data_IF_275231490624
#
_entry.id   IF_275231490624
#
_cell.length_a   1.000
_cell.length_b   1.000
_cell.length_c   1.000
_cell.angle_alpha   90.00
_cell.angle_beta   90.00
_cell.angle_gamma   90.00
#
_symmetry.space_group_name_H-M   'P 1'
#
loop_
_entity.id
_entity.type
_entity.pdbx_description
1 polymer ?
#
# COMPACT_ATOMS: atom_id res chain seq x y z
N UNK A 1 -26.77 -15.22 -72.08
CA UNK A 1 -25.71 -14.48 -72.01
C UNK A 1 -25.43 -14.97 -70.56
N UNK A 2 -24.12 -14.90 -70.41
CA UNK A 2 -22.89 -15.46 -69.88
C UNK A 2 -22.74 -14.79 -68.56
N UNK A 3 -23.30 -15.13 -67.47
CA UNK A 3 -23.25 -14.54 -66.13
C UNK A 3 -21.64 -14.18 -65.62
N UNK A 4 -20.90 -12.94 -65.83
CA UNK A 4 -19.45 -12.82 -64.76
C UNK A 4 -19.67 -13.20 -63.64
N UNK A 5 -18.85 -14.57 -63.12
CA UNK A 5 -18.77 -14.23 -61.77
C UNK A 5 -17.64 -13.40 -60.96
N UNK A 6 -17.55 -12.33 -60.74
CA UNK A 6 -16.33 -11.57 -59.76
C UNK A 6 -16.04 -12.95 -58.93
N UNK A 7 -14.72 -12.59 -59.24
CA UNK A 7 -14.37 -13.21 -57.52
C UNK A 7 -13.55 -12.21 -56.77
N UNK A 8 -14.41 -11.99 -55.25
CA UNK A 8 -14.02 -11.14 -54.64
C UNK A 8 -12.61 -11.82 -53.77
N UNK A 9 -11.39 -11.14 -54.28
CA UNK A 9 -10.35 -11.53 -52.99
C UNK A 9 -10.79 -11.16 -51.69
N UNK A 10 -10.56 -11.77 -50.86
CA UNK A 10 -11.04 -11.46 -49.38
C UNK A 10 -9.48 -10.78 -49.13
N UNK A 11 -9.22 -9.93 -48.30
CA UNK A 11 -8.22 -9.38 -47.59
C UNK A 11 -7.77 -10.48 -46.43
N UNK A 12 -6.41 -10.86 -46.41
CA UNK A 12 -6.44 -11.57 -45.01
C UNK A 12 -6.34 -10.88 -43.78
N UNK A 13 -7.02 -11.64 -43.03
CA UNK A 13 -6.72 -10.95 -41.47
C UNK A 13 -4.99 -10.95 -41.57
N UNK A 14 -5.16 -9.76 -40.23
CA UNK A 14 -4.21 -9.05 -39.90
C UNK A 14 -3.45 -9.69 -39.19
N UNK A 15 -2.43 -9.26 -38.54
CA UNK A 15 -1.40 -9.63 -37.35
C UNK A 15 -2.25 -10.51 -36.19
N UNK A 16 -2.09 -11.13 -35.44
CA UNK A 16 -2.95 -11.52 -34.95
C UNK A 16 -2.51 -10.10 -33.51
N UNK A 17 -3.14 -9.31 -32.55
CA UNK A 17 -3.07 -8.70 -31.26
C UNK A 17 -2.25 -9.24 -30.61
N UNK A 18 -0.39 -8.65 -30.65
CA UNK A 18 0.55 -9.17 -29.99
C UNK A 18 0.80 -8.17 -28.93
N UNK A 19 0.64 -8.83 -27.53
CA UNK A 19 0.50 -8.26 -26.54
C UNK A 19 -0.81 -7.65 -26.34
N UNK A 20 -0.85 -7.45 -24.49
CA UNK A 20 -2.16 -7.58 -23.87
C UNK A 20 -2.53 -6.28 -23.65
N UNK A 21 -0.89 -4.86 -23.17
CA UNK A 21 -1.42 -3.76 -23.27
C UNK A 21 -0.87 -2.94 -24.49
N UNK A 22 -1.74 -1.67 -24.67
CA UNK A 22 -1.32 -0.52 -25.42
C UNK A 22 -0.29 -0.16 -25.15
N UNK A 23 0.96 0.24 -26.13
CA UNK A 23 2.35 0.81 -25.63
C UNK A 23 1.98 2.27 -25.36
N UNK A 24 2.18 3.08 -23.99
CA UNK A 24 2.27 4.24 -23.33
C UNK A 24 3.18 4.42 -23.77
N UNK A 25 3.89 5.99 -24.46
CA UNK A 25 4.69 7.15 -24.59
C UNK A 25 4.91 7.85 -23.13
N UNK A 26 5.61 7.75 -22.23
CA UNK A 26 6.25 8.83 -21.45
C UNK A 26 6.96 9.29 -21.81
N UNK A 27 7.46 11.09 -21.17
CA UNK A 27 8.41 11.57 -21.38
C UNK A 27 9.37 11.55 -19.72
N UNK A 28 10.21 10.99 -20.01
CA UNK A 28 11.73 10.91 -18.51
C UNK A 28 12.70 11.66 -18.84
N UNK A 29 13.03 12.63 -17.79
CA UNK A 29 14.16 13.26 -17.97
C UNK A 29 15.69 11.73 -17.99
N UNK A 30 16.71 12.44 -18.15
CA UNK A 30 17.85 11.77 -18.63
C UNK A 30 18.38 10.62 -16.90
N UNK A 31 18.38 11.80 -16.13
CA UNK A 31 18.75 11.33 -14.78
C UNK A 31 17.94 9.89 -14.14
N UNK A 32 16.22 10.08 -14.81
CA UNK A 32 15.70 8.99 -14.18
C UNK A 32 15.57 7.98 -15.08
N UNK A 33 15.99 8.48 -16.63
CA UNK A 33 16.60 6.61 -17.12
C UNK A 33 17.62 6.20 -16.73
N UNK A 34 18.90 6.81 -16.23
CA UNK A 34 19.28 6.29 -15.51
C UNK A 34 19.53 5.73 -14.43
N UNK A 35 18.84 6.37 -13.22
CA UNK A 35 18.17 5.85 -12.68
C UNK A 35 17.39 3.93 -12.64
N UNK A 36 16.73 4.19 -13.01
CA UNK A 36 16.02 2.83 -13.85
C UNK A 36 17.00 1.56 -13.94
N UNK A 37 17.95 2.26 -15.03
CA UNK A 37 19.00 1.55 -15.76
C UNK A 37 19.88 1.49 -14.45
N UNK A 38 20.40 1.44 -13.48
CA UNK A 38 21.33 1.62 -11.90
C UNK A 38 20.65 -0.01 -11.54
N UNK A 39 19.40 1.17 -11.29
CA UNK A 39 18.59 -0.37 -10.55
C UNK A 39 18.43 -1.40 -10.98
N UNK A 40 17.70 -1.52 -12.87
CA UNK A 40 17.54 -2.99 -13.30
C UNK A 40 18.93 -3.34 -13.32
N UNK A 41 20.19 -3.12 -13.12
CA UNK A 41 21.44 -3.82 -13.37
C UNK A 41 22.07 -4.47 -11.92
N UNK A 42 21.37 -4.07 -10.81
CA UNK A 42 21.58 -4.48 -9.34
C UNK A 42 20.49 -5.61 -9.39
N UNK A 43 19.75 -5.86 -10.25
CA UNK A 43 18.89 -6.62 -9.98
C UNK A 43 19.36 -8.36 -10.38
N UNK A 44 18.61 -9.32 -9.96
CA UNK A 44 20.00 -10.35 -10.31
C UNK A 44 19.41 -11.15 -11.72
N UNK A 45 18.22 -10.99 -12.55
CA UNK A 45 18.02 -11.54 -13.47
C UNK A 45 18.20 -10.18 -14.67
N UNK A 46 18.98 -8.78 -13.86
CA UNK A 46 19.00 -7.78 -14.68
C UNK A 46 17.77 -7.36 -15.31
N UNK A 47 17.03 -7.16 -15.45
CA UNK A 47 15.67 -7.23 -16.66
C UNK A 47 15.91 -5.87 -17.32
N UNK A 48 15.29 -5.98 -18.61
CA UNK A 48 15.12 -4.79 -19.96
C UNK A 48 14.52 -3.66 -19.14
N UNK A 49 14.72 -2.56 -19.62
CA UNK A 49 14.11 -1.17 -18.99
C UNK A 49 12.55 -1.14 -18.96
N UNK A 50 12.07 -1.37 -19.82
CA UNK A 50 10.40 -1.98 -19.61
C UNK A 50 10.02 -2.64 -18.83
N UNK A 51 10.65 -3.71 -18.47
CA UNK A 51 10.23 -4.80 -17.14
C UNK A 51 10.72 -3.70 -15.71
N UNK A 52 12.16 -3.42 -16.02
CA UNK A 52 12.26 -2.30 -14.85
C UNK A 52 11.03 -1.57 -14.24
N UNK A 53 10.57 -0.63 -15.52
CA UNK A 53 9.94 0.47 -15.04
C UNK A 53 8.52 -0.38 -14.76
N UNK A 54 8.03 -1.56 -15.09
CA UNK A 54 6.37 -2.28 -14.34
C UNK A 54 7.02 -2.60 -12.71
N UNK A 55 7.89 -3.16 -12.92
CA UNK A 55 8.42 -3.67 -11.42
C UNK A 55 8.61 -2.60 -10.31
N UNK A 56 9.19 -1.30 -11.00
CA UNK A 56 9.12 -0.45 -10.07
C UNK A 56 7.64 0.17 -9.69
N UNK A 57 6.76 0.57 -11.12
CA UNK A 57 5.71 0.90 -10.62
C UNK A 57 4.97 0.33 -9.48
N UNK A 58 4.92 -1.46 -10.28
CA UNK A 58 4.10 -1.89 -9.02
C UNK A 58 4.56 -2.16 -7.74
N UNK A 59 5.78 -2.23 -7.53
CA UNK A 59 6.64 -1.39 -5.91
C UNK A 59 6.12 -0.17 -5.36
N UNK A 60 6.08 0.38 -6.00
CA UNK A 60 5.39 1.76 -5.47
C UNK A 60 3.82 1.97 -5.25
N UNK A 61 3.25 1.14 -6.43
CA UNK A 61 1.57 1.23 -5.56
C UNK A 61 1.57 0.18 -5.26
N UNK A 62 2.22 -0.55 -4.58
CA UNK A 62 1.81 -1.81 -3.57
C UNK A 62 2.29 -1.21 -2.03
N UNK A 63 3.28 -0.18 -2.35
CA UNK A 63 4.00 0.77 -0.63
C UNK A 63 2.78 2.05 -0.44
N UNK A 64 2.67 2.36 -1.65
CA UNK A 64 1.33 3.80 -1.93
C UNK A 64 -0.17 3.09 -1.18
N UNK A 65 -0.76 2.07 -1.46
CA UNK A 65 -2.04 1.25 -0.53
C UNK A 65 -1.39 0.34 0.81
N UNK A 66 -0.65 -0.05 0.90
CA UNK A 66 0.07 -0.49 2.28
C UNK A 66 -0.21 0.34 3.32
N UNK A 67 -0.91 0.83 4.18
CA UNK A 67 -1.04 1.58 5.05
C UNK A 67 -0.38 0.69 6.12
N UNK A 68 1.18 0.82 6.13
CA UNK A 68 1.87 0.51 6.77
C UNK A 68 1.07 -0.02 8.24
N UNK A 69 0.78 -0.99 9.14
CA UNK A 69 0.95 -1.13 10.29
C UNK A 69 1.65 -1.03 11.19
N UNK A 70 1.44 0.11 11.97
CA UNK A 70 2.97 -0.26 12.71
C UNK A 70 3.01 -1.46 13.54
N UNK A 71 4.49 -1.44 13.61
CA UNK A 71 4.50 -2.92 14.02
C UNK A 71 4.23 -3.35 15.78
N UNK A 72 3.57 -4.59 16.03
CA UNK A 72 3.62 -4.40 17.19
C UNK A 72 4.67 -3.90 18.42
N UNK A 73 6.13 -3.95 18.00
CA UNK A 73 6.88 -3.13 18.90
C UNK A 73 6.49 -1.81 19.07
N UNK A 74 5.83 -1.04 17.71
CA UNK A 74 5.57 0.49 17.56
C UNK A 74 4.55 0.70 18.80
N UNK A 75 3.30 -0.07 18.82
CA UNK A 75 2.28 -0.14 19.01
C UNK A 75 2.28 -0.18 20.85
N UNK A 76 3.22 -1.32 20.90
CA UNK A 76 3.56 -1.55 22.49
C UNK A 76 4.40 -0.22 23.08
N UNK A 77 5.58 0.80 22.33
CA UNK A 77 5.93 1.59 22.71
C UNK A 77 5.21 2.88 23.01
N UNK A 78 4.08 2.81 21.84
CA UNK A 78 2.90 3.92 22.42
C UNK A 78 2.17 4.26 23.32
N UNK A 79 1.77 2.52 23.98
CA UNK A 79 1.50 2.32 25.16
C UNK A 79 2.19 2.55 26.47
N UNK A 80 3.18 2.20 26.48
CA UNK A 80 4.06 2.54 26.98
C UNK A 80 4.22 4.15 27.48
N UNK A 81 4.75 4.60 26.66
CA UNK A 81 4.26 5.92 26.93
C UNK A 81 2.92 6.43 27.32
N UNK A 82 2.12 6.34 26.94
CA UNK A 82 0.57 6.29 27.44
C UNK A 82 0.60 6.63 28.75
N UNK A 83 1.20 5.31 29.27
CA UNK A 83 0.92 4.75 30.42
C UNK A 83 2.07 5.73 31.42
N UNK A 84 2.62 6.09 30.57
CA UNK A 84 3.64 6.78 31.79
C UNK A 84 3.19 8.40 32.00
N UNK A 85 2.44 8.63 30.52
CA UNK A 85 2.04 9.87 30.83
C UNK A 85 0.59 10.14 31.41
N UNK A 86 -0.21 9.27 31.85
CA UNK A 86 -1.29 8.98 32.65
C UNK A 86 -0.55 9.03 34.34
N UNK A 87 0.43 8.58 34.11
CA UNK A 87 0.61 8.36 35.60
C UNK A 87 1.28 9.78 36.43
N UNK A 88 1.84 10.64 35.14
CA UNK A 88 2.46 12.09 35.91
C UNK A 88 1.03 13.06 35.54
N UNK A 89 0.08 12.44 35.21
CA UNK A 89 -1.32 14.01 35.64
C UNK A 89 -1.83 13.17 36.95
N UNK A 90 -1.44 11.78 36.96
CA UNK A 90 -2.36 11.27 38.25
C UNK A 90 -2.23 12.26 39.54
N UNK A 91 -3.47 12.64 40.14
CA UNK A 91 -3.27 13.44 41.37
C UNK A 91 -2.79 12.92 42.50
N UNK A 92 -1.61 12.77 43.01
CA UNK A 92 -0.75 12.13 43.79
C UNK A 92 -0.97 12.09 45.47
N UNK A 93 -3.09 13.35 45.34
CA UNK A 93 -3.29 12.99 47.09
C UNK A 93 -4.38 11.91 47.16
N UNK A 94 -4.56 10.81 45.84
CA UNK A 94 -5.29 9.58 46.29
C UNK A 94 -4.29 8.74 46.03
N UNK A 95 -5.21 7.24 47.06
CA UNK A 95 -4.74 6.32 47.57
C UNK A 95 -4.01 5.27 45.95
N UNK A 96 -3.40 4.68 46.50
CA UNK A 96 -2.52 4.04 45.29
C UNK A 96 -3.90 2.50 44.69
N UNK A 97 -4.51 2.62 44.96
CA UNK A 97 -5.87 1.35 44.50
C UNK A 97 -6.76 2.34 43.67
N UNK A 98 -7.36 3.36 44.33
CA UNK A 98 -8.08 4.81 43.92
C UNK A 98 -7.34 5.15 42.46
N UNK A 99 -6.01 5.48 42.64
CA UNK A 99 -5.21 5.66 41.39
C UNK A 99 -5.08 4.71 40.41
N UNK A 100 -5.14 3.29 40.41
CA UNK A 100 -5.07 2.44 39.46
C UNK A 100 -6.64 2.11 39.21
N UNK A 101 -7.91 2.53 39.68
CA UNK A 101 -8.64 2.05 39.47
C UNK A 101 -9.53 3.25 38.15
N UNK A 102 -8.97 4.70 38.66
CA UNK A 102 -8.78 6.06 37.74
C UNK A 102 -8.14 5.67 36.35
N UNK A 103 -6.59 5.28 36.44
CA UNK A 103 -6.15 4.74 35.62
C UNK A 103 -6.72 3.59 34.53
N UNK A 104 -7.10 2.35 35.01
CA UNK A 104 -8.44 1.31 34.53
C UNK A 104 -9.35 2.07 33.52
N UNK A 105 -9.86 3.08 34.06
CA UNK A 105 -11.27 3.62 33.55
C UNK A 105 -10.72 4.43 32.27
N UNK A 106 -9.59 5.45 32.39
CA UNK A 106 -8.87 6.36 31.43
C UNK A 106 -8.67 5.41 30.16
N UNK A 107 -7.82 4.42 30.37
CA UNK A 107 -7.06 3.75 29.38
C UNK A 107 -7.56 2.78 29.39
N UNK A 108 -8.82 1.93 29.32
CA UNK A 108 -9.90 0.75 29.15
C UNK A 108 -11.41 1.04 28.80
N UNK A 109 -11.78 2.79 29.65
CA UNK A 109 -13.20 3.01 29.96
C UNK A 109 -13.77 2.59 31.01
N UNK A 110 -14.90 3.39 30.60
CA UNK A 110 -15.77 2.49 32.08
C UNK A 110 -16.70 1.53 31.84
N UNK A 111 -16.84 0.42 32.55
CA UNK A 111 -17.49 -1.27 31.85
C UNK A 111 -18.50 -0.77 31.68
N UNK A 112 -19.31 -0.10 31.26
CA UNK A 112 -20.58 -0.01 30.82
C UNK A 112 -20.28 0.59 29.32
N UNK A 113 -19.07 1.07 28.45
CA UNK A 113 -18.73 1.65 27.42
C UNK A 113 -17.81 0.50 26.94
N UNK A 114 -17.08 -0.02 27.40
CA UNK A 114 -16.28 -1.44 27.03
C UNK A 114 -17.02 -1.97 25.77
N UNK A 115 -18.19 -2.59 26.06
CA UNK A 115 -18.82 -3.36 25.07
C UNK A 115 -19.69 -2.83 23.93
N UNK A 116 -19.90 -1.48 24.29
CA UNK A 116 -20.33 -0.45 23.02
C UNK A 116 -19.12 0.09 21.77
N UNK A 117 -18.00 0.16 22.04
CA UNK A 117 -16.86 0.22 21.51
C UNK A 117 -17.08 -0.59 20.22
N UNK A 118 -17.43 -0.30 19.42
CA UNK A 118 -17.01 -0.61 17.35
C UNK A 118 -15.89 0.34 17.36
N UNK A 119 -14.61 -1.15 17.10
CA UNK A 119 -13.77 -0.96 16.74
C UNK A 119 -14.11 0.03 14.89
N UNK A 120 -13.98 0.96 14.79
CA UNK A 120 -13.90 1.30 13.26
C UNK A 120 -12.94 0.55 12.52
N UNK A 121 -13.18 -0.33 11.99
CA UNK A 121 -12.64 -1.18 10.88
C UNK A 121 -12.37 -0.28 9.41
N UNK A 122 -11.29 -0.34 9.52
CA UNK A 122 -9.79 0.82 8.45
C UNK A 122 -10.54 -0.02 6.83
N UNK A 123 -11.50 1.40 6.59
CA UNK A 123 -11.77 0.98 5.09
C UNK A 123 -10.45 1.18 3.93
#
# INVERSE_FOLDING_TARGET
MKTSKKNVVRKKRGRPATGQDPVTSIRLSVELRTAIDAWAADQSDSPVRTEAIRRLVEIGLASATAARPKSESQRQRARDMADKAIDKIADSTASSEEQADRKRQLVKGPAEFQKVRRDRNRK
#
